data_IF_820878281819
#
_entry.id   IF_820878281819
#
_cell.length_a   1.000
_cell.length_b   1.000
_cell.length_c   1.000
_cell.angle_alpha   90.00
_cell.angle_beta   90.00
_cell.angle_gamma   90.00
#
_symmetry.space_group_name_H-M   'P 1'
#
loop_
_entity.id
_entity.type
_entity.pdbx_description
1 polymer ?
#
# COMPACT_ATOMS: atom_id res chain seq x y z
N UNK A 1 -11.50 43.57 -40.51
CA UNK A 1 -11.61 42.43 -40.76
C UNK A 1 -10.31 41.80 -40.53
N UNK A 2 -9.44 42.41 -40.59
CA UNK A 2 -7.84 41.35 -39.69
C UNK A 2 -8.57 41.13 -38.69
N UNK A 3 -8.60 42.41 -38.04
CA UNK A 3 -8.65 42.14 -36.23
C UNK A 3 -9.75 40.89 -35.64
N UNK A 4 -10.55 40.69 -36.45
CA UNK A 4 -11.80 39.95 -35.92
C UNK A 4 -11.05 38.50 -35.82
N UNK A 5 -10.66 38.09 -36.91
CA UNK A 5 -10.02 36.53 -37.56
C UNK A 5 -9.04 36.44 -36.35
N UNK A 6 -8.18 37.54 -36.00
CA UNK A 6 -6.78 37.37 -34.62
C UNK A 6 -7.95 37.42 -33.38
N UNK A 7 -8.81 37.71 -33.11
CA UNK A 7 -9.26 37.76 -31.94
C UNK A 7 -10.40 36.03 -31.86
N UNK A 8 -10.75 35.88 -33.02
CA UNK A 8 -11.18 34.82 -32.77
C UNK A 8 -9.88 33.65 -32.61
N UNK A 9 -9.03 33.31 -33.06
CA UNK A 9 -8.00 32.66 -32.95
C UNK A 9 -7.53 32.84 -31.65
N UNK A 10 -7.39 33.73 -30.62
CA UNK A 10 -7.24 33.82 -29.43
C UNK A 10 -8.01 33.35 -28.37
N UNK A 11 -9.49 33.72 -28.93
CA UNK A 11 -10.56 32.68 -28.49
C UNK A 11 -10.53 31.17 -28.25
N UNK A 12 -9.72 30.87 -29.31
CA UNK A 12 -9.84 29.04 -29.74
C UNK A 12 -8.51 28.47 -28.92
N UNK A 13 -7.47 29.56 -29.13
CA UNK A 13 -6.11 28.60 -28.45
C UNK A 13 -6.57 29.34 -26.79
N UNK A 14 -7.46 30.08 -26.28
CA UNK A 14 -7.75 30.19 -24.80
C UNK A 14 -8.44 29.31 -24.28
N UNK A 15 -9.96 28.69 -25.23
CA UNK A 15 -10.45 27.75 -25.26
C UNK A 15 -9.65 26.12 -24.75
N UNK A 16 -8.99 26.00 -25.84
CA UNK A 16 -8.15 24.54 -26.28
C UNK A 16 -6.97 24.92 -24.76
N UNK A 17 -6.32 25.78 -24.27
CA UNK A 17 -5.67 25.77 -23.12
C UNK A 17 -6.16 25.24 -21.73
N UNK A 18 -7.61 25.87 -21.58
CA UNK A 18 -8.86 25.36 -20.52
C UNK A 18 -8.53 23.57 -20.41
N UNK A 19 -9.17 23.40 -21.59
CA UNK A 19 -9.90 22.22 -21.95
C UNK A 19 -8.33 20.96 -21.77
N UNK A 20 -7.26 21.73 -21.98
CA UNK A 20 -6.33 20.73 -21.62
C UNK A 20 -5.58 20.91 -20.34
N UNK A 21 -5.85 21.85 -20.10
CA UNK A 21 -5.62 21.72 -18.45
C UNK A 21 -6.62 20.93 -17.24
N UNK A 22 -7.90 21.55 -18.05
CA UNK A 22 -8.58 20.65 -17.11
C UNK A 22 -8.68 18.59 -17.44
N UNK A 23 -8.19 18.29 -18.80
CA UNK A 23 -8.02 17.42 -19.13
C UNK A 23 -7.12 16.54 -17.97
N UNK A 24 -5.82 17.58 -17.99
CA UNK A 24 -4.21 17.05 -17.42
C UNK A 24 -4.60 16.78 -15.40
N UNK A 25 -5.75 17.68 -14.94
CA UNK A 25 -5.96 17.58 -14.02
C UNK A 25 -7.13 16.11 -13.44
N UNK A 26 -7.80 16.23 -14.37
CA UNK A 26 -8.99 14.89 -14.57
C UNK A 26 -7.93 13.70 -14.32
N UNK A 27 -7.05 13.72 -15.48
CA UNK A 27 -6.05 12.27 -15.85
C UNK A 27 -5.30 12.08 -14.08
N UNK A 28 -4.64 13.10 -13.39
CA UNK A 28 -3.83 13.23 -12.55
C UNK A 28 -4.99 12.84 -11.32
N UNK A 29 -6.37 13.56 -11.34
CA UNK A 29 -6.96 12.85 -9.98
C UNK A 29 -7.79 11.21 -10.24
N UNK A 30 -7.72 10.76 -11.49
CA UNK A 30 -8.05 9.67 -12.15
C UNK A 30 -7.29 8.53 -11.49
N UNK A 31 -5.96 9.25 -12.10
CA UNK A 31 -4.48 7.61 -11.42
C UNK A 31 -4.48 8.05 -10.48
N UNK A 32 -4.76 9.11 -9.22
CA UNK A 32 -4.77 9.31 -7.63
C UNK A 32 -5.52 8.04 -7.05
N UNK A 33 -7.07 8.02 -7.60
CA UNK A 33 -8.04 7.61 -7.53
C UNK A 33 -8.18 5.78 -7.59
N UNK A 34 -6.98 5.26 -8.75
CA UNK A 34 -7.08 3.98 -9.28
C UNK A 34 -5.83 3.41 -8.18
N UNK A 35 -5.03 4.12 -7.33
CA UNK A 35 -3.92 3.53 -6.39
C UNK A 35 -4.97 2.78 -5.77
N UNK A 36 -5.39 1.40 -5.70
CA UNK A 36 -5.74 1.01 -3.99
C UNK A 36 -4.41 0.64 -3.91
N UNK A 37 -4.41 1.00 -2.31
CA UNK A 37 -3.69 0.63 -1.54
C UNK A 37 -4.00 -0.96 -1.00
N UNK A 38 -4.11 -2.43 -1.37
CA UNK A 38 -4.21 -3.51 -0.73
C UNK A 38 -3.01 -2.98 0.80
N UNK A 39 -4.01 -2.58 1.49
CA UNK A 39 -3.35 -2.84 3.02
C UNK A 39 -3.21 -4.11 3.76
N UNK A 40 -1.90 -4.92 3.58
CA UNK A 40 -1.96 -6.43 4.12
C UNK A 40 -3.05 -6.35 5.35
N UNK A 41 -3.55 -7.21 5.72
CA UNK A 41 -4.35 -7.56 6.63
C UNK A 41 -3.12 -8.34 7.99
N UNK A 42 -2.74 -8.06 9.11
CA UNK A 42 -2.50 -7.85 10.04
C UNK A 42 -3.54 -8.61 11.28
N UNK A 43 -3.08 -9.51 11.63
CA UNK A 43 -3.46 -10.01 13.13
C UNK A 43 -2.78 -9.65 14.38
N UNK A 44 -2.92 -8.99 15.48
CA UNK A 44 -1.76 -9.28 16.88
C UNK A 44 -2.18 -10.45 17.19
N UNK A 45 -0.93 -10.63 17.74
CA UNK A 45 -0.59 -11.39 18.76
C UNK A 45 0.36 -11.33 19.79
N UNK A 46 0.07 -11.46 21.14
CA UNK A 46 0.27 -11.29 22.50
C UNK A 46 1.14 -12.64 22.55
N UNK A 47 2.39 -12.31 22.81
CA UNK A 47 3.57 -13.65 22.88
C UNK A 47 3.03 -14.12 24.32
N UNK A 48 2.94 -15.65 24.61
CA UNK A 48 2.85 -16.34 25.77
C UNK A 48 3.95 -17.14 26.03
N UNK A 49 4.50 -17.59 27.72
CA UNK A 49 5.44 -17.69 27.80
C UNK A 49 5.51 -19.20 27.36
N UNK A 50 6.81 -19.40 26.93
CA UNK A 50 7.18 -21.24 26.48
C UNK A 50 6.71 -20.73 24.64
N UNK A 51 6.55 -19.54 23.91
CA UNK A 51 6.42 -19.63 22.37
C UNK A 51 7.66 -19.43 21.81
N UNK A 52 7.91 -19.80 21.13
CA UNK A 52 8.90 -19.32 19.84
C UNK A 52 8.63 -18.90 18.90
N UNK A 53 9.00 -18.23 17.85
CA UNK A 53 8.27 -17.87 16.52
C UNK A 53 8.20 -18.61 15.74
N UNK A 54 8.62 -20.01 15.73
CA UNK A 54 8.01 -21.09 14.72
C UNK A 54 7.23 -21.64 15.00
N UNK A 55 6.68 -21.43 16.19
CA UNK A 55 5.42 -21.83 17.02
C UNK A 55 4.72 -21.14 16.59
N UNK A 56 4.86 -20.17 16.94
CA UNK A 56 3.23 -18.95 16.62
C UNK A 56 2.92 -18.98 15.20
N UNK A 57 3.90 -18.73 14.37
CA UNK A 57 4.50 -18.72 12.52
C UNK A 57 3.63 -19.78 12.24
N UNK A 58 3.72 -20.89 12.99
CA UNK A 58 2.96 -22.50 12.25
C UNK A 58 1.58 -22.24 12.44
N UNK A 59 0.93 -21.65 13.44
CA UNK A 59 -0.26 -21.88 13.61
C UNK A 59 -0.82 -20.49 12.77
N UNK A 60 -0.48 -19.73 11.63
CA UNK A 60 -0.86 -18.75 11.01
C UNK A 60 -0.72 -19.05 9.60
N UNK A 61 0.03 -20.13 9.15
CA UNK A 61 0.79 -20.85 7.58
C UNK A 61 -0.17 -21.93 7.25
N UNK A 62 -0.43 -21.68 6.04
CA UNK A 62 -0.53 -23.59 5.29
C UNK A 62 0.37 -24.26 5.33
N UNK A 63 0.26 -25.41 5.09
CA UNK A 63 1.27 -26.47 4.28
C UNK A 63 2.07 -26.11 3.39
N UNK A 64 1.58 -25.27 2.47
CA UNK A 64 2.04 -25.06 1.53
C UNK A 64 3.52 -23.55 1.12
N UNK A 65 3.10 -22.94 2.83
CA UNK A 65 3.72 -22.07 3.20
C UNK A 65 5.23 -21.65 3.47
N UNK A 66 6.07 -21.48 3.36
CA UNK A 66 7.10 -22.01 3.66
C UNK A 66 7.81 -21.12 5.13
N UNK A 67 7.68 -21.34 5.97
CA UNK A 67 7.89 -21.09 7.53
C UNK A 67 9.16 -19.98 7.54
N UNK A 68 9.93 -20.13 7.04
CA UNK A 68 10.78 -19.56 7.57
C UNK A 68 10.69 -18.31 6.56
N UNK A 69 10.41 -18.30 5.52
CA UNK A 69 10.03 -16.79 4.70
C UNK A 69 9.11 -16.46 5.25
N UNK A 70 8.09 -17.12 5.98
CA UNK A 70 6.86 -16.05 6.71
C UNK A 70 7.77 -15.70 8.00
N UNK A 71 8.51 -16.53 8.82
CA UNK A 71 8.99 -15.72 9.79
C UNK A 71 9.84 -14.26 9.60
N UNK A 72 10.47 -14.83 8.49
CA UNK A 72 11.36 -13.13 7.80
C UNK A 72 10.46 -12.17 7.77
N UNK A 73 9.58 -12.16 7.53
CA UNK A 73 8.04 -11.40 6.86
C UNK A 73 7.67 -10.57 8.56
N UNK A 74 7.71 -11.34 9.42
CA UNK A 74 7.30 -11.30 10.77
C UNK A 74 8.00 -10.30 11.16
N UNK A 75 9.31 -10.75 11.00
CA UNK A 75 10.86 -9.96 11.65
C UNK A 75 10.80 -8.38 11.09
N UNK A 76 10.68 -8.59 9.79
CA UNK A 76 10.51 -6.97 8.86
C UNK A 76 9.53 -6.20 9.20
N UNK A 77 8.23 -6.83 9.52
CA UNK A 77 7.26 -5.92 9.52
C UNK A 77 6.94 -5.36 10.97
N UNK A 78 7.40 -6.25 11.63
CA UNK A 78 7.85 -6.09 13.67
C UNK A 78 8.85 -5.15 13.54
N UNK A 79 10.10 -4.96 13.19
CA UNK A 79 11.37 -4.96 13.69
C UNK A 79 11.30 -5.47 14.75
N UNK A 80 11.62 -6.91 14.37
CA UNK A 80 12.12 -7.45 15.67
C UNK A 80 13.02 -8.88 15.47
N UNK A 81 14.16 -9.24 16.10
CA UNK A 81 14.31 -10.83 15.98
C UNK A 81 13.70 -11.31 16.61
N UNK A 82 13.33 -12.47 16.28
CA UNK A 82 12.83 -13.97 16.60
C UNK A 82 13.17 -14.53 18.02
N UNK A 83 14.65 -14.27 17.89
CA UNK A 83 15.47 -14.51 18.63
C UNK A 83 15.12 -13.96 20.25
N UNK A 84 14.27 -12.78 20.21
CA UNK A 84 14.40 -11.76 21.48
C UNK A 84 13.06 -11.64 21.53
N UNK A 85 12.36 -12.13 21.43
CA UNK A 85 10.62 -12.41 21.88
C UNK A 85 10.62 -12.55 23.33
N UNK A 86 10.01 -11.53 23.90
CA UNK A 86 9.54 -12.14 25.35
C UNK A 86 7.87 -12.04 25.21
N UNK A 87 7.48 -12.77 26.34
CA UNK A 87 5.99 -12.50 26.68
C UNK A 87 5.73 -11.62 27.19
N UNK A 88 4.36 -11.17 26.89
CA UNK A 88 3.84 -9.61 26.99
C UNK A 88 4.25 -9.33 25.57
N UNK A 89 4.74 -9.40 24.65
CA UNK A 89 5.05 -8.75 23.61
C UNK A 89 4.01 -8.96 22.67
N UNK A 90 3.40 -7.80 21.43
CA UNK A 90 2.34 -7.73 20.73
C UNK A 90 3.71 -8.00 19.41
N UNK A 91 2.94 -9.41 18.37
CA UNK A 91 3.46 -8.84 17.29
C UNK A 91 2.33 -9.15 16.56
N UNK A 92 2.68 -8.36 15.44
CA UNK A 92 1.58 -7.90 13.93
C UNK A 92 2.18 -9.19 13.31
N UNK A 93 0.89 -9.81 13.30
CA UNK A 93 1.05 -11.64 12.11
C UNK A 93 0.25 -11.35 10.80
N UNK A 94 1.20 -11.22 9.37
CA UNK A 94 0.45 -11.07 8.35
C UNK A 94 -0.71 -12.01 8.12
N UNK A 95 -1.62 -12.08 7.91
CA UNK A 95 -2.70 -12.69 7.36
C UNK A 95 -2.92 -12.78 5.50
N UNK A 96 -2.40 -13.88 5.06
CA UNK A 96 -2.57 -13.98 3.53
C UNK A 96 -4.22 -14.16 3.52
N UNK A 97 -4.79 -13.46 2.73
CA UNK A 97 -6.33 -13.50 1.74
C UNK A 97 -6.31 -15.11 1.34
#
# INVERSE_FOLDING_TARGET
>A
MKKRSIYLKKKRILTLLILMLLFTTGITTYRTENKEYIKPKYQEYIVKENDTMWKISSGFINSSTDIRNFISKVEEINNIDSQKIKPGMVIYMPIEP
#
